data_IF_558290845044
#
_entry.id   IF_558290845044
#
_cell.length_a   1.000
_cell.length_b   1.000
_cell.length_c   1.000
_cell.angle_alpha   90.00
_cell.angle_beta   90.00
_cell.angle_gamma   90.00
#
_symmetry.space_group_name_H-M   'P 1'
#
loop_
_entity.id
_entity.type
_entity.pdbx_description
1 polymer ?
#
# COMPACT_ATOMS: atom_id res chain seq x y z
N UNK A 1 -21.22 10.88 -0.46
CA UNK A 1 -20.80 9.32 -1.22
C UNK A 1 -19.74 9.95 -2.13
N UNK A 2 -18.33 10.16 -1.97
CA UNK A 2 -17.68 10.66 -3.41
C UNK A 2 -17.36 9.89 -4.15
N UNK A 3 -15.90 9.90 -5.64
CA UNK A 3 -16.41 9.17 -6.80
C UNK A 3 -14.79 8.37 -5.81
N UNK A 4 -13.99 8.37 -4.90
CA UNK A 4 -13.14 7.75 -4.24
C UNK A 4 -13.87 7.01 -3.23
N UNK A 5 -15.00 6.69 -2.29
CA UNK A 5 -15.86 6.12 -1.93
C UNK A 5 -16.70 4.83 -3.09
N UNK A 6 -17.10 5.33 -4.25
CA UNK A 6 -17.36 4.71 -5.06
C UNK A 6 -16.32 3.76 -5.48
N UNK A 7 -15.52 4.32 -6.26
CA UNK A 7 -14.08 3.28 -6.33
C UNK A 7 -13.31 2.30 -5.24
N UNK A 8 -13.43 2.77 -4.12
CA UNK A 8 -13.06 1.98 -3.23
C UNK A 8 -13.97 0.54 -2.60
N UNK A 9 -15.30 0.85 -2.74
CA UNK A 9 -16.40 -0.13 -3.16
C UNK A 9 -16.44 -1.27 -3.80
N UNK A 10 -15.53 -0.83 -5.16
CA UNK A 10 -15.99 -1.65 -6.42
C UNK A 10 -15.34 -2.78 -6.17
N UNK A 11 -15.39 -3.34 -7.12
CA UNK A 11 -15.61 -5.11 -8.07
C UNK A 11 -13.72 -4.95 -8.14
N UNK A 12 -13.37 -3.89 -8.94
CA UNK A 12 -11.99 -3.59 -9.82
C UNK A 12 -10.85 -3.49 -8.38
N UNK A 13 -10.89 -2.47 -7.77
CA UNK A 13 -10.54 -2.35 -6.51
C UNK A 13 -10.62 -3.77 -5.79
N UNK A 14 -11.60 -4.01 -5.30
CA UNK A 14 -11.35 -5.35 -4.84
C UNK A 14 -10.46 -6.68 -5.03
N UNK A 15 -10.14 -6.92 -6.76
CA UNK A 15 -9.82 -7.91 -7.45
C UNK A 15 -8.14 -7.18 -7.30
N UNK A 16 -7.69 -5.92 -7.51
CA UNK A 16 -6.41 -5.53 -7.70
C UNK A 16 -5.95 -5.55 -5.94
N UNK A 17 -6.41 -4.90 -4.70
CA UNK A 17 -6.17 -5.17 -3.47
C UNK A 17 -5.82 -6.52 -3.26
N UNK A 18 -6.39 -7.12 -3.79
CA UNK A 18 -5.97 -8.98 -3.62
C UNK A 18 -4.86 -9.32 -4.65
N UNK A 19 -4.45 -9.42 -5.27
CA UNK A 19 -3.40 -9.59 -6.35
C UNK A 19 -1.93 -8.68 -5.84
N UNK A 20 -1.76 -7.28 -5.22
CA UNK A 20 -0.99 -6.49 -4.16
C UNK A 20 -0.83 -7.36 -3.14
N UNK A 21 -2.09 -7.59 -2.78
CA UNK A 21 -1.43 -8.66 -0.90
C UNK A 21 -0.96 -9.94 -1.38
N UNK A 22 -1.04 -10.28 -2.64
CA UNK A 22 -0.61 -11.34 -3.10
C UNK A 22 0.84 -11.67 -3.52
N UNK A 23 1.10 -10.49 -4.43
CA UNK A 23 2.66 -10.01 -4.61
C UNK A 23 3.36 -9.59 -3.71
N UNK A 24 2.87 -9.03 -2.67
CA UNK A 24 3.77 -8.66 -1.07
C UNK A 24 3.35 -9.36 -0.28
N UNK A 25 3.03 -11.41 -0.42
CA UNK A 25 3.37 -12.40 0.40
C UNK A 25 2.63 -12.06 1.50
N UNK A 26 1.19 -11.38 1.49
CA UNK A 26 0.01 -10.99 2.77
C UNK A 26 1.07 -10.49 3.83
N UNK A 27 1.97 -9.28 3.68
CA UNK A 27 3.01 -9.08 4.82
C UNK A 27 2.93 -7.52 4.60
N UNK A 28 2.96 -7.05 5.10
CA UNK A 28 3.16 -5.15 5.57
C UNK A 28 5.13 -5.15 5.08
N UNK A 29 5.01 -4.50 4.01
CA UNK A 29 6.36 -4.04 3.31
C UNK A 29 7.37 -3.76 4.00
N UNK A 30 6.90 -2.47 5.29
CA UNK A 30 7.67 -2.17 5.58
C UNK A 30 7.85 -2.46 7.08
N UNK A 31 7.40 -3.25 7.39
CA UNK A 31 7.75 -4.34 8.79
C UNK A 31 8.71 -5.27 8.34
N UNK A 32 8.46 -5.80 7.29
CA UNK A 32 9.51 -6.78 6.71
C UNK A 32 10.55 -6.54 7.04
N UNK A 33 10.81 -4.82 6.76
CA UNK A 33 12.14 -4.23 6.43
C UNK A 33 12.89 -3.80 7.17
N UNK A 34 11.97 -4.04 8.53
CA UNK A 34 12.20 -3.64 10.06
C UNK A 34 12.27 -1.89 10.37
N UNK A 35 11.14 -0.97 9.40
CA UNK A 35 11.48 0.43 9.35
C UNK A 35 10.41 0.45 10.48
N UNK A 36 10.74 1.96 10.76
CA UNK A 36 9.60 2.81 11.12
C UNK A 36 8.91 2.06 12.38
N UNK A 37 9.63 1.96 13.67
CA UNK A 37 8.63 1.27 14.93
C UNK A 37 8.39 0.36 14.69
N UNK A 38 9.07 -0.66 13.75
CA UNK A 38 8.52 -2.26 13.60
C UNK A 38 8.95 -2.84 14.65
N UNK A 39 7.43 -2.85 15.42
CA UNK A 39 7.31 -4.09 16.44
C UNK A 39 7.62 -5.58 16.38
N UNK A 40 6.56 -5.95 15.33
CA UNK A 40 6.74 -7.33 14.42
C UNK A 40 7.19 -7.27 12.60
N UNK A 41 8.34 -8.03 12.84
CA UNK A 41 8.67 -8.08 11.12
C UNK A 41 8.00 -8.73 10.06
N UNK A 42 7.24 -9.77 10.50
CA UNK A 42 6.64 -10.83 9.64
C UNK A 42 5.23 -10.44 10.05
N UNK A 43 4.84 -9.18 9.77
CA UNK A 43 3.28 -8.42 10.48
C UNK A 43 2.43 -8.87 9.16
N UNK A 44 1.36 -9.73 9.15
CA UNK A 44 0.39 -10.04 8.83
C UNK A 44 -1.44 -9.81 8.83
N UNK A 45 -1.55 -8.81 10.25
CA UNK A 45 -2.14 -8.41 10.89
C UNK A 45 -2.72 -6.69 10.69
N UNK A 46 -3.89 -6.66 10.54
CA UNK A 46 -4.52 -5.59 9.89
C UNK A 46 -3.96 -4.64 8.87
N UNK A 47 -4.07 -5.46 7.85
CA UNK A 47 -3.56 -5.06 6.13
C UNK A 47 -4.48 -4.30 5.52
N UNK A 48 -3.47 -2.89 5.05
CA UNK A 48 -4.54 -2.61 3.70
C UNK A 48 -3.34 -2.06 2.43
N UNK A 49 -3.99 -1.76 1.51
CA UNK A 49 -3.38 -1.19 0.44
C UNK A 49 -2.90 0.21 0.05
N UNK A 50 -1.70 0.84 0.54
CA UNK A 50 -1.95 2.13 0.40
C UNK A 50 -1.65 2.97 -0.84
N UNK A 51 -2.07 3.85 -1.37
CA UNK A 51 -1.95 4.43 -2.70
C UNK A 51 -0.72 5.22 -2.47
N UNK A 52 0.36 5.10 -3.10
CA UNK A 52 1.50 5.76 -2.78
C UNK A 52 1.27 7.46 -3.59
N UNK A 53 0.85 7.69 -4.40
CA UNK A 53 0.02 8.71 -5.26
C UNK A 53 -1.68 8.45 -5.05
N UNK A 54 -2.32 9.18 -4.09
CA UNK A 54 -3.69 9.52 -3.73
C UNK A 54 -4.72 9.54 -5.09
N UNK A 55 -5.50 9.11 -4.66
CA UNK A 55 -6.56 8.49 -5.73
C UNK A 55 -7.13 10.02 -6.28
N UNK A 56 -7.09 11.07 -5.22
CA UNK A 56 -7.56 12.55 -5.87
C UNK A 56 -6.32 13.39 -6.50
N UNK A 57 -5.28 12.76 -6.50
CA UNK A 57 -4.47 13.77 -6.68
C UNK A 57 -3.76 13.27 -8.10
N UNK A 58 -4.17 11.69 -8.62
CA UNK A 58 -4.03 10.71 -9.54
C UNK A 58 -4.92 10.02 -10.00
N UNK A 59 -6.01 9.98 -10.78
CA UNK A 59 -7.02 9.17 -10.86
C UNK A 59 -6.96 8.19 -11.87
N UNK A 60 -5.52 8.16 -12.80
CA UNK A 60 -5.42 7.25 -13.72
C UNK A 60 -4.58 6.13 -13.06
N UNK A 61 -3.82 6.57 -12.20
CA UNK A 61 -2.58 5.60 -11.32
C UNK A 61 -3.52 4.87 -10.26
N UNK A 62 -4.74 5.03 -9.42
CA UNK A 62 -5.58 4.04 -8.95
C UNK A 62 -5.06 2.77 -8.76
N UNK A 63 -5.24 2.14 -10.10
CA UNK A 63 -4.85 0.44 -10.05
C UNK A 63 -3.66 0.23 -10.77
N UNK A 64 -2.61 1.24 -10.78
CA UNK A 64 -1.10 0.75 -11.32
C UNK A 64 -0.24 0.24 -9.84
N UNK A 65 -0.06 -1.01 -9.98
CA UNK A 65 0.84 -1.77 -9.29
C UNK A 65 2.05 -0.99 -8.48
N UNK A 66 2.69 -0.23 -9.74
CA UNK A 66 3.95 0.56 -9.00
C UNK A 66 2.76 1.63 -8.14
N UNK A 67 1.99 2.03 -7.98
CA UNK A 67 1.47 3.16 -7.20
C UNK A 67 1.21 2.41 -5.71
N UNK A 68 1.25 1.06 -5.81
CA UNK A 68 0.33 0.39 -4.51
C UNK A 68 1.08 -0.26 -3.81
N UNK A 69 0.93 -0.35 -2.66
CA UNK A 69 1.68 -1.33 -1.28
C UNK A 69 0.89 -1.44 -0.16
N UNK A 70 1.01 -3.21 0.27
CA UNK A 70 0.58 -3.92 1.24
C UNK A 70 1.44 -3.11 2.40
N UNK A 71 0.73 -2.55 3.43
CA UNK A 71 0.90 -2.11 4.98
C UNK A 71 0.24 -2.63 6.33
N UNK A 72 0.61 -2.71 6.93
CA UNK A 72 -0.17 -2.63 8.67
C UNK A 72 -1.41 -1.10 8.80
N UNK A 73 -2.63 -1.28 9.60
CA UNK A 73 -2.61 -0.15 9.82
C UNK A 73 -2.15 0.92 10.21
N UNK A 74 -1.08 0.81 11.49
CA UNK A 74 0.12 1.69 12.10
C UNK A 74 0.96 2.40 10.86
N UNK A 75 1.64 1.98 10.27
CA UNK A 75 2.32 2.35 8.91
C UNK A 75 1.00 2.95 7.67
N UNK A 76 -0.03 2.65 7.62
CA UNK A 76 -0.48 2.82 7.02
C UNK A 76 -0.95 4.57 7.27
N UNK A 77 -1.12 4.31 8.68
CA UNK A 77 -1.39 5.94 9.18
C UNK A 77 -0.60 7.05 9.01
N UNK A 78 0.81 6.31 9.13
CA UNK A 78 2.31 6.96 9.34
C UNK A 78 2.60 7.45 7.62
N UNK A 79 1.90 6.84 6.65
CA UNK A 79 2.31 7.27 5.41
C UNK A 79 1.39 8.27 4.94
N UNK A 80 -0.16 8.10 5.31
CA UNK A 80 -1.06 9.03 5.51
C UNK A 80 -0.77 10.35 6.17
N UNK A 81 0.36 10.37 7.03
CA UNK A 81 0.97 11.65 7.72
C UNK A 81 1.78 11.81 6.84
N UNK A 82 2.47 11.35 6.21
CA UNK A 82 3.88 11.57 5.75
C UNK A 82 4.57 11.29 6.62
N UNK A 83 4.86 10.86 7.80
CA UNK A 83 5.80 10.18 8.87
C UNK A 83 6.73 9.34 8.25
N UNK A 84 6.25 8.87 7.19
CA UNK A 84 6.94 8.06 5.78
C UNK A 84 6.68 8.44 4.63
N UNK A 85 8.00 9.04 4.30
CA UNK A 85 8.02 10.08 3.29
C UNK A 85 7.55 9.48 1.74
N UNK A 86 7.15 9.93 0.99
CA UNK A 86 6.57 9.39 -0.63
C UNK A 86 8.17 8.82 -0.97
N UNK A 87 8.81 9.45 -0.86
CA UNK A 87 10.01 8.75 -1.63
C UNK A 87 10.46 6.80 -1.27
N UNK A 88 9.95 7.09 -0.03
CA UNK A 88 10.62 6.08 0.85
C UNK A 88 9.57 4.79 0.96
N UNK A 89 8.41 4.95 0.87
CA UNK A 89 7.21 4.42 0.15
C UNK A 89 7.23 3.87 -1.51
N UNK A 90 7.90 4.97 -1.91
CA UNK A 90 7.65 4.29 -3.93
C UNK A 90 8.84 3.71 -4.08
N UNK A 91 10.40 4.11 -3.08
CA UNK A 91 11.42 2.56 -3.64
C UNK A 91 10.31 1.33 -3.12
N UNK A 92 10.09 1.44 -1.69
CA UNK A 92 9.26 0.04 -1.74
C UNK A 92 8.65 -0.99 -2.82
N UNK A 93 7.69 0.08 -2.96
CA UNK A 93 7.04 -0.69 -4.35
C UNK A 93 7.80 -0.86 -5.70
N UNK A 94 8.76 -0.15 -5.38
CA UNK A 94 9.51 -0.59 -6.81
C UNK A 94 10.48 -1.77 -6.89
N UNK A 95 11.22 -1.63 -5.84
CA UNK A 95 11.52 -2.69 -5.07
C UNK A 95 10.84 -4.28 -5.24
N UNK A 96 9.42 -3.98 -4.83
CA UNK A 96 8.77 -5.34 -5.22
C UNK A 96 7.81 -5.55 -6.32
N UNK A 97 7.98 -4.66 -7.19
CA UNK A 97 7.66 -4.98 -8.58
C UNK A 97 8.93 -5.48 -9.43
N UNK A 98 10.22 -5.30 -9.08
CA UNK A 98 11.38 -6.05 -9.65
C UNK A 98 11.70 -7.36 -8.90
N UNK A 99 10.93 -7.91 -8.32
CA UNK A 99 11.07 -8.83 -7.81
C UNK A 99 10.01 -10.19 -8.52
N UNK A 100 9.19 -10.09 -8.97
CA UNK A 100 8.20 -10.53 -9.73
C UNK A 100 8.77 -11.62 -11.10
#
# INVERSE_FOLDING_TARGET
MTYVDRFRSSRKWREKREQIRHRDKGLCQICIRNLYGTDRQYNYENLSVHHAIPIEADYEKRLDDDNLLTVCGMHHEMCESGEIPYDVVKKIIDEQEEEQ
#
